data_IF_962970893717
#
_entry.id   IF_962970893717
#
_cell.length_a   1.000
_cell.length_b   1.000
_cell.length_c   1.000
_cell.angle_alpha   90.00
_cell.angle_beta   90.00
_cell.angle_gamma   90.00
#
_symmetry.space_group_name_H-M   'P 1'
#
loop_
_entity.id
_entity.type
_entity.pdbx_description
1 polymer ?
#
# COMPACT_ATOMS: atom_id res chain seq x y z
N UNK A 1 81.32 -29.04 24.98
CA UNK A 1 81.47 -29.71 25.86
C UNK A 1 79.50 -29.22 26.49
N UNK A 2 78.93 -30.17 25.37
CA UNK A 2 77.62 -30.13 25.03
C UNK A 2 77.60 -31.79 24.24
N UNK A 3 77.77 -32.64 24.57
CA UNK A 3 77.55 -33.96 23.92
C UNK A 3 78.02 -34.90 24.78
N UNK A 4 77.28 -34.77 25.96
CA UNK A 4 77.08 -36.03 27.15
C UNK A 4 76.37 -35.85 28.03
N UNK A 5 75.25 -35.00 27.56
CA UNK A 5 74.00 -35.30 28.53
C UNK A 5 72.81 -35.51 26.87
N UNK A 6 73.14 -35.89 25.92
CA UNK A 6 71.92 -36.68 24.92
C UNK A 6 71.89 -37.91 24.95
N UNK A 7 73.22 -38.79 25.55
CA UNK A 7 73.03 -40.15 25.55
C UNK A 7 72.68 -40.84 26.85
N UNK A 8 71.98 -40.03 28.16
CA UNK A 8 70.89 -40.69 29.06
C UNK A 8 69.39 -40.89 28.77
N UNK A 9 69.16 -40.06 27.63
CA UNK A 9 67.79 -39.57 27.53
C UNK A 9 67.59 -40.82 26.62
N UNK A 10 68.22 -41.67 25.67
CA UNK A 10 68.40 -42.82 24.61
C UNK A 10 67.77 -44.62 25.33
N UNK A 11 68.53 -44.27 26.99
CA UNK A 11 68.52 -45.56 27.36
C UNK A 11 67.37 -45.47 28.40
N UNK A 12 66.78 -44.78 28.69
CA UNK A 12 65.61 -45.10 29.74
C UNK A 12 63.96 -44.48 28.82
N UNK A 13 64.48 -44.79 27.35
CA UNK A 13 63.19 -45.23 26.59
C UNK A 13 63.45 -46.67 25.94
N UNK A 14 64.09 -47.84 26.19
CA UNK A 14 63.91 -48.93 25.62
C UNK A 14 63.95 -49.94 26.33
N UNK A 15 63.32 -49.61 27.77
CA UNK A 15 63.57 -50.81 28.61
C UNK A 15 61.94 -51.15 29.41
N UNK A 16 60.75 -50.67 28.47
CA UNK A 16 59.57 -51.10 29.13
C UNK A 16 58.74 -50.94 28.04
N UNK A 17 59.18 -52.42 26.84
CA UNK A 17 58.39 -52.33 26.09
C UNK A 17 58.74 -53.96 26.03
N UNK A 18 57.43 -54.88 26.73
CA UNK A 18 57.35 -56.15 26.34
C UNK A 18 56.92 -56.51 27.63
N UNK A 19 55.51 -56.72 27.67
CA UNK A 19 54.42 -57.59 28.18
C UNK A 19 53.17 -56.92 28.55
N UNK A 20 52.06 -56.81 27.57
CA UNK A 20 51.18 -57.57 27.50
C UNK A 20 49.95 -57.33 26.95
N UNK A 21 49.98 -58.05 25.86
CA UNK A 21 48.65 -58.36 25.00
C UNK A 21 47.14 -58.03 25.15
N UNK A 22 46.48 -57.27 25.74
CA UNK A 22 45.30 -57.11 25.71
C UNK A 22 44.57 -55.99 24.66
N UNK A 23 43.82 -56.55 23.75
CA UNK A 23 42.89 -56.47 23.17
C UNK A 23 41.44 -55.56 24.36
N UNK A 24 41.30 -54.27 24.64
CA UNK A 24 40.11 -54.12 25.32
C UNK A 24 40.01 -52.40 24.42
N UNK A 25 38.81 -52.78 23.39
CA UNK A 25 38.23 -52.06 23.27
C UNK A 25 37.77 -50.86 23.50
N UNK A 26 38.24 -49.93 22.41
CA UNK A 26 37.49 -48.36 22.23
C UNK A 26 35.98 -48.44 22.55
N UNK A 27 35.27 -48.38 23.18
CA UNK A 27 34.03 -48.25 23.08
C UNK A 27 33.64 -47.44 24.57
N UNK A 28 34.31 -46.06 24.37
CA UNK A 28 33.85 -45.53 25.47
C UNK A 28 32.64 -44.81 25.57
N UNK A 29 31.51 -46.05 25.74
CA UNK A 29 30.29 -45.36 25.78
C UNK A 29 29.84 -44.32 27.17
N UNK A 30 30.27 -42.92 26.69
CA UNK A 30 29.52 -42.07 27.36
C UNK A 30 28.54 -42.01 28.04
N UNK A 31 27.85 -42.86 28.64
CA UNK A 31 26.30 -42.82 29.79
C UNK A 31 26.15 -41.78 29.80
N UNK A 32 25.30 -40.60 29.60
CA UNK A 32 25.00 -39.45 29.80
C UNK A 32 24.11 -39.72 31.11
N UNK A 33 24.60 -39.03 32.21
CA UNK A 33 23.61 -38.88 33.32
C UNK A 33 22.37 -39.01 32.89
N UNK A 34 21.97 -40.34 34.04
CA UNK A 34 19.82 -40.20 33.59
C UNK A 34 19.70 -38.82 33.85
N UNK A 35 19.70 -37.47 34.23
CA UNK A 35 19.28 -36.17 34.15
C UNK A 35 19.51 -35.69 33.02
N UNK A 36 20.62 -35.58 32.44
CA UNK A 36 20.56 -35.14 30.91
C UNK A 36 19.74 -35.63 29.83
N UNK A 37 19.71 -37.67 29.99
CA UNK A 37 18.51 -38.30 29.43
C UNK A 37 17.34 -37.36 29.14
N UNK A 38 16.75 -37.12 30.51
CA UNK A 38 15.30 -36.56 30.62
C UNK A 38 15.61 -35.32 29.92
N UNK A 39 16.79 -34.17 30.43
CA UNK A 39 16.65 -33.22 29.74
C UNK A 39 16.26 -33.28 27.93
N UNK A 40 17.13 -33.95 27.71
CA UNK A 40 17.10 -33.74 26.06
C UNK A 40 15.75 -34.85 25.40
N UNK A 41 15.17 -35.33 26.35
CA UNK A 41 13.99 -35.93 25.88
C UNK A 41 12.47 -34.73 25.99
N UNK A 42 13.27 -33.83 27.42
CA UNK A 42 12.33 -32.30 27.30
C UNK A 42 12.60 -31.54 26.07
N UNK A 43 14.17 -31.28 26.18
CA UNK A 43 14.08 -30.44 24.73
C UNK A 43 13.10 -30.97 23.53
N UNK A 44 13.00 -32.42 23.25
CA UNK A 44 12.57 -32.97 22.32
C UNK A 44 11.11 -33.04 21.60
N UNK A 45 10.17 -32.66 22.97
CA UNK A 45 9.11 -33.03 23.06
C UNK A 45 8.84 -31.26 23.16
N UNK A 46 9.12 -30.39 23.65
CA UNK A 46 9.03 -28.91 23.31
C UNK A 46 9.23 -28.57 21.78
N UNK A 47 10.32 -29.20 21.51
CA UNK A 47 10.32 -29.02 19.85
C UNK A 47 9.23 -29.71 19.12
N UNK A 48 8.95 -30.73 19.59
CA UNK A 48 7.54 -31.63 18.67
C UNK A 48 6.62 -30.78 18.55
N UNK A 49 6.24 -29.85 20.14
CA UNK A 49 5.01 -29.28 20.29
C UNK A 49 5.46 -27.69 19.46
N UNK A 50 6.23 -27.20 19.37
CA UNK A 50 6.07 -25.87 18.87
C UNK A 50 6.61 -26.28 17.46
N UNK A 51 6.99 -27.14 16.58
CA UNK A 51 6.73 -27.33 15.53
C UNK A 51 5.73 -27.84 15.10
N UNK A 52 4.74 -28.79 16.13
CA UNK A 52 3.23 -29.09 15.99
C UNK A 52 2.42 -27.51 15.76
N UNK A 53 2.72 -27.14 16.69
CA UNK A 53 1.74 -25.51 17.01
C UNK A 53 2.56 -24.60 15.85
N UNK A 54 3.64 -24.45 15.25
CA UNK A 54 3.91 -23.79 14.27
C UNK A 54 3.02 -24.37 12.97
N UNK A 55 2.98 -25.72 12.39
CA UNK A 55 2.28 -26.77 11.68
C UNK A 55 0.62 -25.88 11.28
N UNK A 56 0.17 -25.80 12.52
CA UNK A 56 -1.14 -25.75 12.97
C UNK A 56 -1.38 -24.35 13.04
N UNK A 57 -1.05 -23.18 13.43
CA UNK A 57 -0.73 -22.02 12.57
C UNK A 57 -0.85 -21.56 10.96
N UNK A 58 0.16 -22.25 10.34
CA UNK A 58 0.72 -22.12 8.96
C UNK A 58 -0.48 -22.58 8.51
N UNK A 59 -1.48 -23.97 8.80
CA UNK A 59 -2.38 -24.55 8.11
C UNK A 59 -3.80 -23.37 8.22
N UNK A 60 -4.00 -23.00 9.61
CA UNK A 60 -5.09 -22.02 9.74
C UNK A 60 -4.73 -20.75 9.15
N UNK A 61 -3.43 -20.56 8.79
CA UNK A 61 -2.95 -19.14 8.35
C UNK A 61 -3.56 -19.26 6.71
N UNK A 62 -3.51 -20.34 6.01
CA UNK A 62 -3.50 -21.04 4.66
C UNK A 62 -5.08 -21.37 4.41
N UNK A 63 -5.93 -21.72 5.93
CA UNK A 63 -7.20 -22.13 5.48
C UNK A 63 -8.24 -21.21 5.61
N UNK A 64 -7.91 -20.69 6.67
CA UNK A 64 -8.88 -19.71 7.95
C UNK A 64 -9.25 -18.31 7.10
N UNK A 65 -7.45 -17.73 6.89
CA UNK A 65 -7.62 -16.27 6.30
C UNK A 65 -7.64 -16.85 4.81
N UNK A 66 -8.51 -16.70 3.42
CA UNK A 66 -8.75 -16.47 2.52
C UNK A 66 -7.53 -15.09 1.85
N UNK A 67 -7.25 -15.40 0.67
CA UNK A 67 -5.99 -14.88 -0.08
C UNK A 67 -6.57 -13.47 -0.18
N UNK A 68 -5.44 -12.36 0.31
CA UNK A 68 -6.15 -11.28 0.40
C UNK A 68 -6.81 -10.81 -1.11
N UNK A 69 -6.32 -11.14 -1.68
CA UNK A 69 -6.72 -10.93 -3.25
C UNK A 69 -8.26 -11.70 -3.53
N UNK A 70 -9.20 -12.33 -2.68
CA UNK A 70 -10.52 -12.88 -2.68
C UNK A 70 -11.38 -11.24 -2.05
N UNK A 71 -10.77 -10.49 -1.33
CA UNK A 71 -11.84 -9.80 -0.60
C UNK A 71 -11.55 -8.41 -1.51
N UNK A 72 -10.65 -8.18 -2.76
CA UNK A 72 -10.27 -7.07 -3.62
C UNK A 72 -11.56 -7.54 -4.38
N UNK A 73 -11.69 -8.66 -4.62
CA UNK A 73 -12.85 -9.21 -5.36
C UNK A 73 -14.58 -9.29 -5.36
N UNK A 74 -14.80 -8.97 -4.14
CA UNK A 74 -16.00 -8.77 -3.77
C UNK A 74 -16.83 -7.62 -3.95
N UNK A 75 -17.69 -7.44 -4.78
CA UNK A 75 -18.75 -6.43 -4.85
C UNK A 75 -19.06 -5.50 -3.07
N UNK A 76 -18.91 -4.32 -2.86
CA UNK A 76 -19.37 -3.74 -1.67
C UNK A 76 -20.69 -4.22 -1.06
N UNK A 77 -20.97 -4.58 -0.15
CA UNK A 77 -22.40 -4.45 0.24
C UNK A 77 -22.59 -3.23 0.60
N UNK A 78 -24.49 -3.12 0.06
CA UNK A 78 -24.50 -1.93 -0.03
C UNK A 78 -25.13 -1.26 1.60
N UNK A 79 -24.64 -0.37 2.41
CA UNK A 79 -24.79 -0.09 4.05
C UNK A 79 -26.42 -0.13 4.23
N UNK A 80 -26.90 0.75 3.22
CA UNK A 80 -28.26 1.61 3.26
C UNK A 80 -29.25 0.81 2.52
N UNK A 81 -29.60 -0.87 3.45
CA UNK A 81 -31.08 -1.45 3.07
C UNK A 81 -32.43 -0.76 2.76
N UNK A 82 -32.72 -1.16 2.01
CA UNK A 82 -34.27 -0.98 1.95
C UNK A 82 -34.36 1.09 2.02
N UNK A 83 -33.51 1.68 2.25
CA UNK A 83 -34.12 3.25 1.53
C UNK A 83 -33.90 3.33 0.36
N UNK A 84 -33.57 2.66 -0.84
CA UNK A 84 -34.38 2.48 -2.05
C UNK A 84 -35.61 2.79 -1.98
N UNK A 85 -36.22 1.73 -1.57
CA UNK A 85 -37.48 1.38 -1.49
C UNK A 85 -38.39 2.33 -0.59
N UNK A 86 -37.98 2.86 0.54
CA UNK A 86 -38.51 3.80 1.54
C UNK A 86 -38.67 5.17 0.47
N UNK A 87 -37.67 5.64 -0.02
CA UNK A 87 -37.82 7.28 -0.91
C UNK A 87 -38.54 7.10 -1.88
N UNK A 88 -38.69 5.69 -2.49
CA UNK A 88 -39.09 5.51 -4.14
C UNK A 88 -40.44 5.53 -3.98
N UNK A 89 -40.95 5.46 -2.48
CA UNK A 89 -42.28 5.32 -2.08
C UNK A 89 -43.64 6.63 -2.23
N UNK A 90 -42.49 7.84 -2.56
CA UNK A 90 -42.90 9.02 -2.24
C UNK A 90 -43.62 9.52 -1.10
N UNK A 91 -43.11 8.52 0.17
CA UNK A 91 -44.49 8.95 1.11
C UNK A 91 -43.46 9.33 2.45
N UNK A 92 -41.86 9.50 2.31
CA UNK A 92 -41.15 10.16 3.05
C UNK A 92 -40.57 11.39 2.40
N UNK A 93 -39.99 12.56 3.09
CA UNK A 93 -39.52 13.85 2.32
C UNK A 93 -37.69 13.62 2.79
N UNK A 94 -37.27 13.64 1.95
CA UNK A 94 -35.82 13.68 2.38
C UNK A 94 -35.29 15.01 2.77
N UNK A 95 -34.35 15.32 3.54
CA UNK A 95 -33.68 16.86 4.31
C UNK A 95 -32.88 17.05 3.34
N UNK A 96 -32.38 18.17 3.02
CA UNK A 96 -31.56 19.31 2.24
C UNK A 96 -29.98 18.96 2.99
N UNK A 97 -29.22 18.09 2.46
CA UNK A 97 -27.87 17.84 2.60
C UNK A 97 -27.30 18.38 1.44
N UNK A 98 -26.27 19.78 1.72
CA UNK A 98 -25.05 20.07 1.15
C UNK A 98 -23.80 18.78 0.43
N UNK A 99 -23.58 19.41 -0.83
CA UNK A 99 -22.54 18.58 -1.50
C UNK A 99 -21.81 17.81 -0.18
N UNK A 100 -21.52 16.92 -0.43
CA UNK A 100 -20.36 15.83 0.31
C UNK A 100 -18.81 15.76 -0.90
N UNK A 101 -17.84 16.22 0.04
CA UNK A 101 -16.52 16.36 -0.38
C UNK A 101 -16.31 14.98 -0.27
N UNK A 102 -15.72 14.13 -1.53
CA UNK A 102 -15.09 13.10 -1.54
C UNK A 102 -13.78 13.03 -1.79
N UNK A 103 -12.92 12.95 -0.95
CA UNK A 103 -11.37 12.59 -1.31
C UNK A 103 -10.75 11.71 -2.44
N UNK A 104 -10.03 11.43 -3.11
CA UNK A 104 -9.02 10.65 -3.73
C UNK A 104 -8.84 9.37 -2.36
N UNK A 105 -9.34 7.97 -2.38
CA UNK A 105 -8.67 7.01 -1.56
C UNK A 105 -7.23 6.73 -2.00
N UNK A 106 -7.07 6.76 -3.22
CA UNK A 106 -5.38 6.73 -3.66
C UNK A 106 -4.91 7.84 -4.83
N UNK A 107 -4.39 8.54 -4.82
CA UNK A 107 -3.56 9.36 -5.87
C UNK A 107 -2.04 8.87 -6.39
N UNK A 108 -1.92 8.33 -7.42
CA UNK A 108 -0.55 8.17 -7.81
C UNK A 108 -0.31 8.46 -9.29
N UNK A 109 1.18 8.55 -9.27
CA UNK A 109 1.88 9.31 -10.29
C UNK A 109 2.61 8.22 -10.90
N UNK A 110 2.16 7.76 -12.51
CA UNK A 110 2.82 7.02 -13.55
C UNK A 110 3.43 7.60 -14.33
N UNK A 111 4.71 7.27 -15.10
CA UNK A 111 5.64 7.76 -16.10
C UNK A 111 5.55 6.97 -17.25
N UNK A 112 4.95 8.11 -17.99
CA UNK A 112 5.03 7.93 -19.86
C UNK A 112 6.32 7.44 -20.32
N UNK A 113 7.95 7.95 -20.12
CA UNK A 113 9.23 7.85 -20.54
C UNK A 113 9.83 6.45 -19.59
N UNK A 114 9.19 6.24 -18.37
CA UNK A 114 9.72 5.11 -17.41
C UNK A 114 8.37 4.00 -17.52
N UNK A 115 7.62 3.68 -18.13
CA UNK A 115 6.70 2.58 -18.15
C UNK A 115 6.72 1.79 -16.99
N UNK A 116 7.76 1.31 -16.78
CA UNK A 116 7.79 -0.03 -16.00
C UNK A 116 8.14 0.53 -14.51
N UNK A 117 8.29 1.62 -14.17
CA UNK A 117 8.84 2.33 -13.04
C UNK A 117 7.13 2.32 -12.60
N UNK A 118 7.16 1.99 -11.03
CA UNK A 118 5.80 1.98 -10.01
C UNK A 118 6.05 3.08 -9.56
N UNK A 119 4.43 3.52 -9.12
CA UNK A 119 4.62 4.72 -8.44
C UNK A 119 5.61 4.95 -7.24
N UNK A 120 5.55 5.99 -6.97
CA UNK A 120 6.47 6.10 -5.43
C UNK A 120 5.23 6.09 -4.40
N UNK A 121 5.66 5.53 -3.31
CA UNK A 121 4.61 5.71 -2.51
C UNK A 121 5.76 6.05 -0.88
N UNK A 122 4.74 6.94 0.08
CA UNK A 122 5.59 7.05 1.33
C UNK A 122 6.11 8.44 1.21
N UNK A 123 6.08 9.25 0.10
CA UNK A 123 7.04 10.47 -0.11
C UNK A 123 7.06 11.56 0.79
N UNK A 124 5.73 11.32 1.66
CA UNK A 124 6.10 12.20 2.88
C UNK A 124 5.72 11.44 3.92
N UNK A 125 6.25 10.11 4.01
CA UNK A 125 5.85 9.51 5.29
C UNK A 125 6.75 10.07 6.44
N UNK A 126 6.48 10.00 7.26
CA UNK A 126 7.61 10.64 8.53
C UNK A 126 7.81 9.65 9.36
N UNK A 127 8.97 9.59 10.62
CA UNK A 127 9.07 8.90 11.63
C UNK A 127 8.83 9.40 12.69
N UNK A 128 7.56 9.26 13.61
CA UNK A 128 7.24 9.89 14.96
C UNK A 128 7.86 8.50 16.03
N UNK A 129 8.37 9.01 17.08
CA UNK A 129 8.96 8.74 18.03
C UNK A 129 7.78 8.05 18.67
N UNK A 130 7.64 6.83 19.36
CA UNK A 130 6.32 6.28 19.89
C UNK A 130 5.36 5.40 18.83
N UNK A 131 5.41 5.61 18.13
CA UNK A 131 4.45 5.59 16.92
C UNK A 131 4.67 4.79 15.52
N UNK A 132 6.15 5.54 15.49
CA UNK A 132 6.87 4.59 14.00
C UNK A 132 6.23 5.33 12.54
N UNK A 133 6.76 4.95 11.45
CA UNK A 133 6.40 5.55 10.59
C UNK A 133 5.01 5.78 10.45
N UNK A 134 4.58 7.49 10.24
CA UNK A 134 3.42 7.94 9.93
C UNK A 134 2.90 8.40 8.51
N UNK A 135 2.18 7.92 7.40
CA UNK A 135 1.52 8.50 6.28
C UNK A 135 0.83 9.32 6.90
N UNK A 136 1.02 10.93 6.21
CA UNK A 136 0.11 12.22 6.10
C UNK A 136 -0.93 11.52 5.48
N UNK A 137 -2.02 12.31 5.61
CA UNK A 137 -3.51 12.10 4.60
C UNK A 137 -3.67 12.85 4.09
N UNK A 138 -2.17 12.93 3.02
CA UNK A 138 -1.74 14.46 1.85
C UNK A 138 -1.94 13.59 0.34
N UNK A 139 -2.72 14.42 -0.38
CA UNK A 139 -2.83 13.53 -1.63
C UNK A 139 -1.58 14.65 -2.57
N UNK A 140 -1.47 13.82 -3.54
CA UNK A 140 -0.10 14.82 -4.49
C UNK A 140 -1.27 14.60 -6.13
N UNK A 141 -1.64 15.19 -6.50
CA UNK A 141 -1.74 15.51 -7.86
C UNK A 141 -0.60 16.17 -8.33
N UNK A 142 0.20 15.24 -9.27
CA UNK A 142 1.10 15.96 -10.33
C UNK A 142 1.15 15.58 -11.84
N UNK A 143 1.23 16.43 -12.90
CA UNK A 143 1.00 16.67 -13.91
C UNK A 143 1.89 17.36 -14.60
N UNK A 144 2.66 16.52 -16.04
CA UNK A 144 3.81 17.52 -16.70
C UNK A 144 3.43 16.72 -17.46
N UNK A 145 4.11 16.96 -18.80
CA UNK A 145 4.22 16.18 -20.25
C UNK A 145 4.39 14.96 -19.69
N UNK A 146 5.37 14.50 -18.74
CA UNK A 146 5.48 12.99 -19.11
C UNK A 146 5.15 12.40 -17.56
N UNK A 147 4.69 13.17 -16.66
CA UNK A 147 3.71 12.18 -15.81
C UNK A 147 2.43 12.60 -15.73
N UNK A 148 1.81 11.41 -15.36
CA UNK A 148 0.26 11.30 -15.36
C UNK A 148 -0.24 10.97 -13.81
N UNK A 149 -1.09 11.77 -13.05
CA UNK A 149 -1.64 11.41 -12.21
C UNK A 149 -2.99 10.18 -12.58
N UNK A 150 -3.21 9.26 -11.50
CA UNK A 150 -4.17 8.19 -11.34
C UNK A 150 -5.03 8.47 -10.25
N UNK A 151 -6.17 8.84 -10.02
CA UNK A 151 -6.76 9.02 -8.91
C UNK A 151 -7.93 8.10 -8.61
N UNK A 152 -8.30 7.65 -8.01
CA UNK A 152 -9.11 6.66 -7.26
C UNK A 152 -10.46 6.83 -6.05
N UNK A 153 -11.81 6.78 -6.60
CA UNK A 153 -12.49 7.69 -5.24
C UNK A 153 -13.81 6.01 -5.16
N UNK A 154 -14.02 5.71 -4.36
CA UNK A 154 -15.43 5.25 -4.28
C UNK A 154 -16.66 6.22 -3.40
N UNK A 155 -17.44 6.02 -3.72
CA UNK A 155 -18.67 6.93 -3.28
C UNK A 155 -19.50 6.16 -2.53
N UNK A 156 -19.85 6.56 -1.72
CA UNK A 156 -20.32 5.99 -0.25
C UNK A 156 -22.21 6.09 0.30
N UNK A 157 -22.56 7.48 0.21
CA UNK A 157 -23.81 7.92 0.94
C UNK A 157 -24.49 7.70 -1.00
N UNK A 158 -25.53 6.88 0.19
CA UNK A 158 -27.06 6.42 -0.52
C UNK A 158 -27.45 8.23 -0.39
N UNK A 159 -28.55 8.65 -1.87
CA UNK A 159 -28.87 9.42 -2.22
C UNK A 159 -28.45 10.68 -2.55
N UNK A 160 -26.85 10.57 -2.38
CA UNK A 160 -25.96 11.54 -2.84
C UNK A 160 -24.83 11.04 -3.81
N UNK A 161 -25.65 10.72 -5.22
CA UNK A 161 -25.59 9.72 -6.36
C UNK A 161 -25.51 10.53 -7.65
N UNK A 162 -25.39 11.74 -7.94
CA UNK A 162 -24.98 12.82 -8.87
C UNK A 162 -23.45 13.71 -8.53
N UNK A 163 -22.76 12.78 -9.09
CA UNK A 163 -21.52 13.35 -8.68
C UNK A 163 -20.62 14.48 -9.56
N UNK A 164 -19.84 15.35 -9.30
CA UNK A 164 -19.21 16.41 -10.00
C UNK A 164 -17.84 16.07 -9.32
N UNK A 165 -16.70 15.64 -10.94
CA UNK A 165 -15.60 15.92 -10.59
C UNK A 165 -14.88 17.05 -10.80
N UNK A 166 -14.39 17.73 -9.84
CA UNK A 166 -13.89 18.97 -9.65
C UNK A 166 -12.21 18.98 -9.41
N UNK A 167 -11.80 20.00 -9.93
CA UNK A 167 -10.69 20.57 -9.54
C UNK A 167 -10.15 21.73 -8.99
N UNK A 168 -9.74 21.80 -7.73
CA UNK A 168 -9.85 22.88 -6.83
C UNK A 168 -8.38 23.18 -6.88
N UNK A 169 -7.46 24.62 -7.16
CA UNK A 169 -6.76 24.98 -6.80
C UNK A 169 -6.34 26.31 -6.02
N UNK A 170 -5.79 26.25 -4.83
CA UNK A 170 -5.16 27.68 -4.06
C UNK A 170 -5.60 28.57 -4.88
N UNK A 171 -5.69 30.34 -4.29
CA UNK A 171 -5.11 31.53 -5.11
C UNK A 171 -3.67 31.56 -4.75
N UNK A 172 -3.47 32.50 -5.55
CA UNK A 172 -1.87 32.87 -5.70
C UNK A 172 -1.62 33.86 -4.69
N UNK A 173 -0.74 33.80 -3.93
CA UNK A 173 -0.45 34.25 -2.51
C UNK A 173 -0.53 33.46 -1.45
N UNK A 174 -1.69 32.98 -1.34
CA UNK A 174 -2.21 33.12 -0.09
C UNK A 174 -1.38 31.68 0.76
N UNK A 175 -1.14 31.77 1.74
CA UNK A 175 -0.47 31.15 2.76
C UNK A 175 -1.13 29.74 3.02
N UNK A 176 -0.60 28.64 2.65
CA UNK A 176 -1.21 27.42 2.64
C UNK A 176 -0.84 26.92 3.90
N UNK A 177 -1.59 25.81 4.07
CA UNK A 177 -1.07 25.06 5.20
C UNK A 177 -0.15 24.12 5.48
N UNK A 178 0.41 23.62 6.53
CA UNK A 178 1.84 23.10 6.55
C UNK A 178 1.22 22.11 6.11
N UNK A 179 2.22 21.38 5.03
CA UNK A 179 1.49 20.13 4.22
C UNK A 179 0.95 20.16 2.92
N UNK A 180 0.45 21.56 2.71
CA UNK A 180 -0.21 21.83 1.33
C UNK A 180 0.70 22.29 0.71
N UNK A 181 0.93 22.41 -0.68
CA UNK A 181 1.94 23.25 -1.90
C UNK A 181 0.94 23.18 -3.01
N UNK A 182 1.38 24.56 -4.05
CA UNK A 182 1.12 24.21 -5.04
C UNK A 182 2.36 24.87 -6.27
N UNK A 183 2.21 24.61 -7.03
CA UNK A 183 3.25 24.91 -8.43
C UNK A 183 2.31 24.29 -9.59
N UNK A 184 1.61 25.58 -10.35
CA UNK A 184 1.17 25.66 -11.25
C UNK A 184 1.46 26.65 -12.78
N UNK A 185 1.58 25.99 -13.85
CA UNK A 185 1.57 26.62 -14.75
C UNK A 185 -0.18 27.28 -15.22
N UNK A 186 0.13 28.69 -15.38
CA UNK A 186 -1.59 29.17 -15.42
C UNK A 186 -1.74 28.98 -16.89
N UNK A 187 -0.68 28.71 -17.38
CA UNK A 187 -1.46 28.27 -19.55
C UNK A 187 -1.62 26.95 -19.46
N UNK A 188 -1.02 26.15 -18.52
CA UNK A 188 -1.61 24.47 -18.04
C UNK A 188 -3.18 24.22 -18.54
N UNK A 189 -3.13 23.24 -19.42
CA UNK A 189 -4.16 22.44 -20.04
C UNK A 189 -3.89 21.11 -19.81
N UNK A 190 -5.05 20.34 -18.94
CA UNK A 190 -4.99 18.94 -18.82
C UNK A 190 -6.03 18.06 -19.42
N UNK A 191 -6.14 16.62 -19.48
CA UNK A 191 -7.04 15.95 -20.16
C UNK A 191 -7.42 15.29 -18.69
N UNK A 192 -8.47 14.73 -19.09
CA UNK A 192 -8.89 14.21 -18.02
C UNK A 192 -9.43 12.95 -18.35
N UNK A 193 -9.01 11.44 -18.29
CA UNK A 193 -9.84 9.93 -19.13
C UNK A 193 -10.45 9.36 -17.65
N UNK A 194 -11.22 8.57 -17.51
CA UNK A 194 -12.35 7.46 -17.07
C UNK A 194 -11.17 6.32 -16.91
N UNK A 195 -10.94 5.70 -16.38
CA UNK A 195 -10.16 4.65 -16.80
C UNK A 195 -11.18 2.95 -16.53
N UNK A 196 -11.12 1.82 -17.13
CA UNK A 196 -11.63 0.91 -17.01
C UNK A 196 -11.15 -0.32 -15.86
N UNK A 197 -11.63 0.28 -14.95
CA UNK A 197 -11.02 -0.47 -13.61
C UNK A 197 -12.49 -1.57 -12.96
N UNK A 198 -12.70 -2.70 -12.99
CA UNK A 198 -13.75 -3.50 -11.96
C UNK A 198 -13.25 -3.57 -10.66
N UNK A 199 -12.21 -3.50 -10.31
CA UNK A 199 -11.78 -3.60 -9.19
C UNK A 199 -10.41 -2.12 -8.63
N UNK A 200 -10.58 -2.25 -7.11
CA UNK A 200 -9.58 -1.01 -7.09
C UNK A 200 -7.93 -1.41 -7.27
N UNK A 201 -7.46 -0.30 -7.38
CA UNK A 201 -5.87 -0.20 -8.15
C UNK A 201 -5.06 -0.60 -7.26
N UNK A 202 -4.31 -1.56 -7.47
CA UNK A 202 -2.83 -1.65 -6.56
C UNK A 202 -2.29 -1.05 -6.96
N UNK A 203 -1.74 -0.24 -6.12
CA UNK A 203 -0.83 0.95 -6.29
C UNK A 203 0.58 0.70 -5.55
N UNK A 204 0.69 -0.75 -5.42
CA UNK A 204 2.15 -1.36 -5.28
C UNK A 204 2.68 -1.93 -6.68
N UNK A 205 1.83 -1.73 -7.53
CA UNK A 205 2.37 -2.60 -8.90
C UNK A 205 1.97 -1.41 -9.97
N UNK A 206 0.71 -0.41 -9.55
CA UNK A 206 1.12 0.64 -10.40
C UNK A 206 1.96 0.98 -11.21
N UNK A 207 2.09 1.17 -12.47
CA UNK A 207 2.88 1.14 -13.26
C UNK A 207 2.29 2.24 -14.63
N UNK A 208 2.99 3.15 -15.11
CA UNK A 208 2.49 3.30 -16.37
C UNK A 208 2.14 2.41 -17.94
N UNK A 209 2.30 0.82 -17.57
CA UNK A 209 2.14 0.07 -18.21
C UNK A 209 1.14 -1.09 -17.65
N UNK A 210 0.85 -0.74 -16.68
CA UNK A 210 -0.11 -1.62 -15.89
C UNK A 210 -0.88 -1.32 -15.74
N UNK A 211 -1.44 0.13 -15.72
CA UNK A 211 -2.58 0.77 -15.36
C UNK A 211 -3.66 0.35 -16.18
N UNK A 212 -5.24 1.03 -15.66
CA UNK A 212 -6.16 -0.06 -16.29
C UNK A 212 -6.24 0.90 -17.75
N UNK A 213 -6.76 0.46 -18.20
CA UNK A 213 -7.23 0.97 -19.82
C UNK A 213 -7.82 2.41 -19.63
N UNK A 214 -8.13 3.15 -20.71
CA UNK A 214 -8.31 4.56 -21.18
C UNK A 214 -10.08 3.61 -21.64
N UNK A 215 -11.30 3.97 -20.69
CA UNK A 215 -12.43 4.07 -20.84
C UNK A 215 -13.03 4.87 -22.25
N UNK A 216 -12.74 6.40 -21.73
CA UNK A 216 -13.11 7.18 -22.19
C UNK A 216 -12.73 8.92 -21.99
N UNK A 217 -12.40 10.10 -22.61
CA UNK A 217 -12.19 11.07 -21.86
C UNK A 217 -13.65 11.75 -21.76
N UNK A 218 -13.38 12.15 -20.65
CA UNK A 218 -14.33 12.91 -19.98
C UNK A 218 -14.18 14.33 -19.27
N UNK A 219 -13.16 15.08 -19.81
CA UNK A 219 -12.61 16.17 -19.95
C UNK A 219 -11.39 16.38 -20.69
N UNK A 220 -11.37 17.25 -21.56
CA UNK A 220 -10.67 17.71 -22.62
C UNK A 220 -10.21 18.97 -23.15
N UNK A 221 -8.60 18.69 -22.70
CA UNK A 221 -7.92 20.33 -22.89
C UNK A 221 -8.69 21.14 -22.16
N UNK A 222 -9.00 21.32 -20.60
CA UNK A 222 -9.70 21.86 -20.05
C UNK A 222 -8.53 22.87 -18.95
N UNK A 223 -8.64 24.04 -19.55
CA UNK A 223 -7.85 24.93 -18.38
C UNK A 223 -8.19 24.88 -16.95
N UNK A 224 -7.07 25.16 -16.03
CA UNK A 224 -7.55 25.03 -14.46
C UNK A 224 -7.69 26.59 -14.67
N UNK A 225 -9.37 26.76 -13.61
CA UNK A 225 -9.50 28.15 -13.19
C UNK A 225 -8.71 28.06 -11.98
N UNK A 226 -8.76 29.22 -11.21
CA UNK A 226 -7.41 29.29 -9.77
C UNK A 226 -8.34 29.76 -9.27
N UNK A 227 -8.56 29.78 -8.00
CA UNK A 227 -8.59 30.16 -6.55
C UNK A 227 -10.59 29.81 -6.68
N UNK A 228 -10.73 28.68 -6.89
CA UNK A 228 -12.07 27.93 -6.99
C UNK A 228 -12.08 26.62 -7.60
N UNK A 229 -13.16 26.36 -7.98
CA UNK A 229 -13.61 24.98 -8.20
C UNK A 229 -13.61 24.99 -9.52
N UNK A 230 -12.72 24.00 -10.51
CA UNK A 230 -13.23 23.79 -11.67
C UNK A 230 -13.51 22.69 -12.12
N UNK A 231 -15.55 22.46 -12.57
CA UNK A 231 -15.80 21.39 -12.94
C UNK A 231 -15.06 20.69 -14.06
N UNK A 232 -15.16 19.83 -14.00
CA UNK A 232 -14.42 18.78 -14.99
C UNK A 232 -15.22 17.79 -16.01
N UNK A 233 -16.15 17.07 -15.02
CA UNK A 233 -17.10 16.15 -15.79
C UNK A 233 -18.55 16.01 -14.67
N UNK A 234 -19.91 16.27 -14.91
CA UNK A 234 -20.88 15.33 -14.13
C UNK A 234 -21.13 14.09 -14.81
N UNK A 235 -21.61 13.38 -13.52
CA UNK A 235 -21.71 11.82 -13.95
C UNK A 235 -22.88 11.09 -12.90
N UNK A 236 -23.94 10.10 -13.18
CA UNK A 236 -24.32 9.65 -12.18
C UNK A 236 -23.07 8.42 -11.38
N UNK A 237 -23.33 8.66 -10.25
CA UNK A 237 -22.31 7.72 -9.42
C UNK A 237 -23.50 6.87 -8.18
N UNK A 238 -23.48 5.56 -8.52
CA UNK A 238 -24.56 5.24 -7.47
C UNK A 238 -23.54 4.61 -6.36
N UNK A 239 -24.56 4.79 -5.24
CA UNK A 239 -23.45 4.35 -4.13
C UNK A 239 -22.59 2.87 -3.98
N UNK A 240 -21.22 2.97 -3.22
CA UNK A 240 -21.02 2.16 -3.36
C UNK A 240 -20.07 1.75 -4.23
N UNK A 241 -19.89 3.05 -5.64
CA UNK A 241 -19.33 2.95 -6.89
C UNK A 241 -17.96 3.33 -7.18
N UNK A 242 -17.18 2.12 -8.08
CA UNK A 242 -15.75 3.12 -8.02
C UNK A 242 -15.40 3.68 -9.11
N UNK A 243 -14.97 4.83 -9.39
CA UNK A 243 -14.05 5.59 -10.25
C UNK A 243 -13.00 5.64 -10.01
N UNK A 244 -11.99 5.82 -11.31
CA UNK A 244 -10.65 5.86 -11.75
C UNK A 244 -11.05 6.92 -12.60
N UNK A 245 -9.60 7.98 -12.50
CA UNK A 245 -9.44 8.77 -13.44
C UNK A 245 -8.01 8.70 -13.65
N UNK A 246 -7.63 8.91 -14.90
CA UNK A 246 -6.36 9.20 -14.93
C UNK A 246 -6.57 10.62 -16.04
N UNK A 247 -5.38 11.94 -14.75
CA UNK A 247 -5.26 12.83 -15.61
C UNK A 247 -3.49 13.03 -15.97
N UNK A 248 -3.56 13.48 -17.02
CA UNK A 248 -2.77 14.12 -17.96
C UNK A 248 -2.93 15.21 -18.88
N UNK A 249 -1.10 15.31 -19.32
CA UNK A 249 -1.00 16.85 -20.11
C UNK A 249 -2.30 16.72 -21.20
N UNK A 250 -2.69 18.09 -21.20
CA UNK A 250 -3.62 18.06 -22.80
C UNK A 250 -2.10 17.79 -23.80
N UNK A 251 -2.47 17.18 -25.06
CA UNK A 251 -1.42 17.43 -26.02
C UNK A 251 -0.86 18.39 -26.99
N UNK A 252 0.12 18.52 -26.91
CA UNK A 252 1.06 19.68 -27.01
C UNK A 252 1.10 21.11 -26.35
N UNK A 253 0.45 20.66 -25.01
CA UNK A 253 1.00 21.68 -24.09
C UNK A 253 2.19 21.08 -22.95
N UNK A 254 2.65 22.27 -23.01
CA UNK A 254 4.01 22.19 -21.52
C UNK A 254 3.02 22.98 -20.09
N UNK A 255 2.30 21.70 -19.69
CA UNK A 255 1.36 21.96 -18.09
C UNK A 255 2.48 21.70 -17.12
N UNK A 256 2.43 21.91 -15.68
CA UNK A 256 2.56 21.55 -14.78
C UNK A 256 1.85 22.21 -14.06
N UNK A 257 0.82 21.04 -13.24
CA UNK A 257 0.10 21.10 -12.05
C UNK A 257 0.95 20.14 -11.00
N UNK A 258 1.79 20.60 -10.07
CA UNK A 258 1.88 20.01 -8.73
C UNK A 258 1.10 20.91 -7.78
N UNK A 259 0.20 19.95 -7.07
CA UNK A 259 -0.74 20.17 -5.47
C UNK A 259 -0.27 19.17 -4.81
N UNK A 260 0.09 19.51 -3.53
CA UNK A 260 -0.28 18.65 -2.68
C UNK A 260 -1.23 19.05 -1.44
N UNK A 261 -2.27 18.49 -1.49
CA UNK A 261 -3.51 19.00 -0.36
C UNK A 261 -3.03 18.15 1.01
N UNK A 262 -2.95 19.30 2.27
CA UNK A 262 -3.15 19.01 3.29
C UNK A 262 -4.25 18.09 4.05
N UNK A 263 -4.58 17.73 5.04
CA UNK A 263 -5.64 16.73 5.90
C UNK A 263 -6.82 17.51 5.97
N UNK A 264 -6.75 19.23 5.95
CA UNK A 264 -7.93 19.93 6.18
C UNK A 264 -8.59 20.92 4.97
N UNK A 265 -7.54 20.82 4.13
CA UNK A 265 -7.53 21.64 2.58
C UNK A 265 -8.02 20.44 1.86
N UNK A 266 -8.81 21.12 0.54
CA UNK A 266 -9.33 19.61 -0.63
C UNK A 266 -8.75 20.49 -2.03
N UNK A 267 -7.29 20.86 -1.69
CA UNK A 267 -6.84 21.27 -2.90
C UNK A 267 -6.44 19.82 -3.86
N UNK A 268 -6.36 19.83 -5.22
CA UNK A 268 -6.30 19.28 -6.21
C UNK A 268 -7.34 18.21 -6.81
N UNK A 269 -7.74 17.39 -7.30
CA UNK A 269 -8.90 16.92 -7.81
C UNK A 269 -9.96 15.76 -6.84
N UNK A 270 -11.01 16.47 -7.15
CA UNK A 270 -12.31 15.53 -5.56
C UNK A 270 -13.53 15.42 -6.54
N UNK A 271 -14.28 14.33 -5.95
CA UNK A 271 -15.53 14.53 -6.27
C UNK A 271 -16.90 14.96 -5.21
N UNK A 272 -17.33 15.98 -5.75
CA UNK A 272 -19.03 16.66 -4.87
C UNK A 272 -19.61 15.69 -5.21
N UNK A 273 -20.63 15.24 -4.06
CA UNK A 273 -21.78 14.29 -4.33
C UNK A 273 -22.94 15.05 -3.94
N UNK A 274 -23.76 15.46 -4.53
CA UNK A 274 -25.08 16.19 -4.80
C UNK A 274 -26.20 15.06 -4.46
N UNK A 275 -26.90 15.49 -3.84
CA UNK A 275 -28.04 14.55 -3.34
C UNK A 275 -29.49 14.54 -4.92
N UNK A 276 -29.65 13.41 -4.85
CA UNK A 276 -30.85 12.61 -5.80
C UNK A 276 -31.99 12.41 -5.12
N UNK A 277 -32.17 12.54 -3.71
CA UNK A 277 -32.98 12.10 -3.28
C UNK A 277 -34.25 12.82 -2.12
#
# INVERSE_FOLDING_TARGET
>A
MQEEEYSKLLDTQNSLDSDESDSLDIRTQYILPPLLRWVAAAVVIIGIIDTCALVYVTHMFNTVFRPKDFASRLQYGNPYIGLQDLYSSGKVNSSAIDPIVLRPRSSAQVFVDEPDRVSPRGLRDTWKAGWGTVSPNERHLHVTPITHTIVQYRTIDFGMEDCHLVLTLPEPGVSLEAGASSNVTLSSRITVFRLAAEHPVDVKTLSYRTRPKVSRGVAVRVQPGIGGDTLLHRFPCPSASLHVFEIACADGSDCLLDVWSSQNTTYGINILQHQTV
#
